data_IF_808344984020
#
_entry.id   IF_808344984020
#
_cell.length_a   1.000
_cell.length_b   1.000
_cell.length_c   1.000
_cell.angle_alpha   90.00
_cell.angle_beta   90.00
_cell.angle_gamma   90.00
#
_symmetry.space_group_name_H-M   'P 1'
#
loop_
_entity.id
_entity.type
_entity.pdbx_description
1 polymer ?
#
# COMPACT_ATOMS: atom_id res chain seq x y z
N UNK A 1 28.89 -54.35 -60.27
CA UNK A 1 29.55 -55.12 -58.98
C UNK A 1 30.68 -54.48 -58.33
N UNK A 2 30.86 -54.49 -57.04
CA UNK A 2 31.12 -53.75 -56.08
C UNK A 2 30.38 -53.62 -54.87
N UNK A 3 30.51 -54.69 -53.91
CA UNK A 3 30.11 -54.46 -52.46
C UNK A 3 30.43 -53.31 -51.86
N UNK A 4 30.23 -52.82 -50.66
CA UNK A 4 30.27 -52.61 -49.43
C UNK A 4 29.27 -52.21 -48.49
N UNK A 5 29.32 -52.81 -47.06
CA UNK A 5 28.74 -52.56 -46.01
C UNK A 5 28.86 -51.39 -45.33
N UNK A 6 27.84 -50.87 -44.58
CA UNK A 6 27.82 -49.50 -43.58
C UNK A 6 29.16 -49.69 -42.46
N UNK A 7 29.28 -48.46 -42.02
CA UNK A 7 30.13 -48.18 -40.79
C UNK A 7 29.11 -47.41 -39.83
N UNK A 8 28.72 -48.52 -38.72
CA UNK A 8 28.18 -47.48 -37.72
C UNK A 8 29.07 -46.73 -37.01
N UNK A 9 28.80 -45.47 -36.80
CA UNK A 9 29.31 -44.55 -35.65
C UNK A 9 27.99 -44.38 -34.16
N UNK A 10 28.23 -44.93 -33.76
CA UNK A 10 27.41 -44.50 -31.94
C UNK A 10 27.58 -43.46 -31.60
N UNK A 11 26.26 -42.87 -31.53
CA UNK A 11 25.80 -41.87 -30.94
C UNK A 11 25.95 -42.08 -29.35
N UNK A 12 26.72 -41.52 -28.51
CA UNK A 12 27.03 -41.42 -27.55
C UNK A 12 25.83 -40.38 -26.35
N UNK A 13 24.78 -40.96 -26.42
CA UNK A 13 23.82 -40.08 -25.79
C UNK A 13 24.46 -39.85 -24.42
N UNK A 14 24.60 -38.67 -23.60
CA UNK A 14 25.40 -38.62 -21.77
C UNK A 14 23.94 -37.87 -21.57
N UNK A 15 22.94 -38.21 -21.46
CA UNK A 15 21.82 -37.75 -20.63
C UNK A 15 22.44 -37.57 -18.95
N UNK A 16 23.20 -36.01 -19.26
CA UNK A 16 23.67 -35.35 -17.38
C UNK A 16 22.10 -35.31 -16.95
N UNK A 17 21.79 -35.87 -16.30
CA UNK A 17 20.52 -35.95 -14.76
C UNK A 17 21.75 -35.36 -13.54
N UNK A 18 21.98 -33.87 -13.83
CA UNK A 18 22.74 -33.19 -12.83
C UNK A 18 21.47 -32.92 -11.96
N UNK A 19 21.23 -33.69 -10.52
CA UNK A 19 20.15 -33.20 -9.62
C UNK A 19 20.76 -31.65 -9.33
N UNK A 20 19.78 -31.16 -9.41
CA UNK A 20 19.47 -30.18 -8.96
C UNK A 20 19.05 -29.97 -7.49
N UNK A 21 20.01 -30.04 -7.13
CA UNK A 21 19.72 -29.57 -5.35
C UNK A 21 18.80 -28.62 -5.00
N UNK A 22 18.00 -28.97 -4.39
CA UNK A 22 17.06 -27.90 -3.93
C UNK A 22 17.39 -26.39 -2.74
N UNK A 23 17.72 -25.74 -3.56
CA UNK A 23 18.43 -24.21 -2.94
C UNK A 23 17.75 -24.30 -1.73
N UNK A 24 18.68 -24.22 -0.35
CA UNK A 24 17.87 -24.51 0.61
C UNK A 24 17.63 -23.19 1.67
N UNK A 25 17.23 -22.24 1.15
CA UNK A 25 16.58 -20.99 0.86
C UNK A 25 14.60 -21.45 0.63
N UNK A 26 14.89 -22.87 -0.52
CA UNK A 26 13.01 -22.71 -0.73
C UNK A 26 12.37 -23.36 0.53
N UNK A 27 12.87 -24.24 1.42
CA UNK A 27 12.42 -25.17 2.08
C UNK A 27 11.92 -24.03 3.58
N UNK A 28 12.81 -23.13 3.89
CA UNK A 28 12.42 -21.96 4.80
C UNK A 28 11.17 -21.52 4.78
N UNK A 29 11.08 -20.94 2.92
CA UNK A 29 9.66 -20.06 3.19
C UNK A 29 8.34 -20.92 3.44
N UNK A 30 8.45 -22.32 2.95
CA UNK A 30 7.70 -23.03 3.00
C UNK A 30 6.83 -23.26 4.06
N UNK A 31 7.90 -23.60 5.13
CA UNK A 31 7.29 -24.24 6.83
C UNK A 31 7.08 -22.66 7.07
N UNK A 32 7.31 -21.74 7.11
CA UNK A 32 7.05 -20.01 7.75
C UNK A 32 4.71 -20.50 7.16
N UNK A 33 4.82 -20.28 5.90
CA UNK A 33 3.87 -20.15 5.24
C UNK A 33 2.98 -21.24 6.11
N UNK A 34 3.41 -22.44 6.48
CA UNK A 34 2.45 -23.83 7.25
C UNK A 34 2.05 -23.22 8.38
N UNK A 35 2.94 -22.46 8.96
CA UNK A 35 2.59 -21.83 10.26
C UNK A 35 1.46 -20.78 10.92
N UNK A 36 1.05 -19.86 9.50
CA UNK A 36 0.29 -18.66 9.90
C UNK A 36 -1.32 -19.54 10.18
N UNK A 37 -1.44 -18.41 11.76
CA UNK A 37 -3.10 -18.79 11.74
C UNK A 37 -4.33 -17.97 11.05
N UNK A 38 -3.81 -16.97 9.95
CA UNK A 38 -4.59 -16.35 9.35
C UNK A 38 -4.76 -16.70 8.46
N UNK A 39 -6.05 -16.52 7.72
CA UNK A 39 -6.30 -16.80 6.27
C UNK A 39 -6.74 -15.48 5.79
N UNK A 40 -6.20 -14.27 4.66
CA UNK A 40 -6.52 -13.68 4.14
C UNK A 40 -7.55 -14.26 2.84
N UNK A 41 -8.31 -13.17 2.46
CA UNK A 41 -9.04 -13.23 1.16
C UNK A 41 -8.38 -13.06 0.46
N UNK A 42 -7.50 -13.69 -0.88
CA UNK A 42 -6.88 -13.64 -1.82
C UNK A 42 -6.67 -12.30 -2.74
N UNK A 43 -8.02 -11.91 -3.01
CA UNK A 43 -8.62 -11.41 -4.17
C UNK A 43 -9.05 -9.65 -3.04
N UNK A 44 -8.71 -8.57 -3.17
CA UNK A 44 -8.98 -7.35 -2.60
C UNK A 44 -10.32 -6.84 -3.11
N UNK A 45 -11.28 -6.46 -2.01
CA UNK A 45 -12.79 -5.86 -2.42
C UNK A 45 -11.97 -4.90 -3.61
N UNK A 46 -10.95 -3.76 -3.87
CA UNK A 46 -10.92 -2.81 -4.47
C UNK A 46 -9.28 -2.84 -4.50
N UNK A 47 -8.63 -2.46 -5.26
CA UNK A 47 -7.09 -2.01 -5.63
C UNK A 47 -6.33 -2.88 -6.73
N UNK A 48 -5.09 -2.99 -6.87
CA UNK A 48 -4.94 -3.95 -7.63
C UNK A 48 -5.22 -5.47 -7.17
N UNK A 49 -5.32 -6.66 -8.51
CA UNK A 49 -5.45 -7.50 -8.13
C UNK A 49 -3.88 -8.90 -7.90
N UNK A 50 -3.84 -8.39 -6.46
CA UNK A 50 -2.45 -8.76 -6.28
C UNK A 50 -2.91 -9.28 -4.68
N UNK A 51 -1.97 -10.23 -4.20
CA UNK A 51 -2.32 -11.14 -2.70
C UNK A 51 -1.72 -10.06 -2.15
N UNK A 52 -2.18 -10.30 -0.58
CA UNK A 52 -1.56 -9.13 0.25
C UNK A 52 0.27 -9.88 0.32
N UNK A 53 1.17 -8.66 0.72
CA UNK A 53 1.87 -8.88 1.28
C UNK A 53 2.69 -9.59 2.47
N UNK A 54 3.32 -10.82 2.27
CA UNK A 54 3.71 -11.78 3.23
C UNK A 54 4.15 -10.68 4.60
N UNK A 55 4.80 -10.17 4.75
CA UNK A 55 5.41 -9.34 5.47
C UNK A 55 3.87 -8.72 6.56
N UNK A 56 3.19 -8.50 6.04
CA UNK A 56 2.06 -8.16 6.40
C UNK A 56 1.06 -8.87 7.04
N UNK A 57 1.01 -9.84 6.79
CA UNK A 57 0.41 -10.87 7.10
C UNK A 57 0.85 -11.27 8.27
N UNK A 58 2.60 -11.81 7.78
CA UNK A 58 3.16 -11.93 9.53
C UNK A 58 2.71 -11.03 10.98
N UNK A 59 3.04 -9.73 10.56
CA UNK A 59 2.03 -8.39 10.86
C UNK A 59 1.13 -8.69 12.21
N UNK A 60 0.19 -9.05 10.99
CA UNK A 60 -1.17 -9.40 11.47
C UNK A 60 -1.42 -10.59 11.97
N UNK A 61 -0.68 -11.75 12.10
CA UNK A 61 -0.57 -13.33 12.05
C UNK A 61 0.22 -13.13 14.11
N UNK A 62 1.38 -12.39 14.14
CA UNK A 62 1.88 -11.89 15.82
C UNK A 62 0.80 -10.83 16.09
N UNK A 63 -0.21 -10.59 15.45
CA UNK A 63 -1.08 -9.59 16.43
C UNK A 63 -2.05 -10.91 16.71
N UNK A 64 -2.45 -11.86 16.22
CA UNK A 64 -3.33 -12.69 17.10
C UNK A 64 -3.24 -13.77 17.37
N UNK A 65 -1.63 -13.99 17.12
CA UNK A 65 -1.04 -14.96 18.59
C UNK A 65 -1.03 -14.42 19.62
N UNK A 66 -1.14 -13.16 19.92
CA UNK A 66 -1.25 -12.20 21.27
C UNK A 66 -2.49 -12.06 21.53
N UNK A 67 -3.57 -11.59 20.98
CA UNK A 67 -4.34 -10.79 21.33
C UNK A 67 -6.11 -11.67 20.68
N UNK A 68 -5.78 -12.79 20.37
CA UNK A 68 -6.75 -14.07 20.05
C UNK A 68 -7.83 -13.60 19.02
N UNK A 69 -8.88 -13.65 19.16
CA UNK A 69 -9.98 -13.57 18.11
C UNK A 69 -10.20 -12.01 18.03
N UNK A 70 -9.82 -11.02 18.71
CA UNK A 70 -9.90 -9.60 18.59
C UNK A 70 -10.09 -8.82 17.60
N UNK A 71 -9.96 -7.63 17.11
CA UNK A 71 -9.17 -6.90 15.60
C UNK A 71 -8.58 -6.04 15.97
N UNK A 72 -7.13 -6.35 14.84
CA UNK A 72 -6.06 -4.82 15.35
C UNK A 72 -6.17 -3.69 15.17
N UNK A 73 -5.43 -3.14 15.78
CA UNK A 73 -5.85 -1.60 15.82
C UNK A 73 -5.68 -0.53 14.05
N UNK A 74 -5.15 -1.21 12.91
CA UNK A 74 -5.45 -1.35 11.73
C UNK A 74 -7.07 -1.41 10.96
N UNK A 75 -8.15 -2.44 12.07
CA UNK A 75 -8.92 -2.57 11.51
C UNK A 75 -10.07 -1.18 10.78
N UNK A 76 -10.75 -1.80 9.32
CA UNK A 76 -11.65 -1.09 8.56
C UNK A 76 -12.93 -0.89 8.71
N UNK A 77 -14.14 -0.47 8.82
CA UNK A 77 -15.11 -0.54 9.06
C UNK A 77 -15.31 -0.62 7.95
N UNK A 78 -16.65 -1.71 7.71
CA UNK A 78 -17.21 -1.66 5.99
C UNK A 78 -18.26 -0.92 5.34
N UNK A 79 -17.57 0.48 5.69
CA UNK A 79 -18.46 1.33 4.94
C UNK A 79 -18.51 1.37 3.71
N UNK A 80 -19.46 1.52 2.90
CA UNK A 80 -19.48 2.04 1.43
C UNK A 80 -19.47 3.21 1.15
N UNK A 81 -18.41 3.65 0.70
CA UNK A 81 -18.23 4.39 -0.26
C UNK A 81 -18.42 4.83 -1.33
N UNK A 82 -19.74 5.97 -1.89
CA UNK A 82 -20.39 6.41 -2.43
C UNK A 82 -19.31 7.18 -3.77
N UNK A 83 -18.86 7.71 -3.31
CA UNK A 83 -17.35 8.55 -4.20
C UNK A 83 -16.43 8.18 -4.42
N UNK A 84 -15.83 8.65 -6.04
CA UNK A 84 -14.69 8.00 -6.51
C UNK A 84 -13.37 8.93 -5.74
N UNK A 85 -12.52 7.93 -5.53
CA UNK A 85 -11.32 8.31 -4.56
C UNK A 85 -9.86 8.08 -5.24
N UNK A 86 -8.88 8.91 -5.19
CA UNK A 86 -7.44 8.47 -5.29
C UNK A 86 -6.88 8.82 -3.77
N UNK A 87 -5.17 8.05 -3.84
CA UNK A 87 -4.53 8.03 -2.71
C UNK A 87 -3.11 9.11 -3.51
N UNK A 88 -2.80 10.09 -2.37
CA UNK A 88 -1.41 10.23 -2.52
C UNK A 88 -0.43 10.71 -1.32
N UNK A 89 0.73 10.33 -1.84
CA UNK A 89 1.73 10.44 -0.72
C UNK A 89 2.39 12.28 -0.65
N UNK A 90 3.78 12.07 0.30
CA UNK A 90 3.59 13.57 0.49
C UNK A 90 3.76 14.54 -0.63
N UNK A 91 4.82 13.74 -1.66
CA UNK A 91 5.43 14.60 -2.95
C UNK A 91 4.36 14.88 -3.89
N UNK A 92 3.17 13.97 -3.66
CA UNK A 92 2.35 13.98 -4.48
C UNK A 92 1.39 13.14 -5.75
N UNK A 93 2.70 12.03 -5.66
CA UNK A 93 2.53 11.03 -6.27
C UNK A 93 1.65 9.75 -5.79
N UNK A 94 0.78 9.65 -6.95
CA UNK A 94 -0.32 8.54 -6.95
C UNK A 94 -0.08 6.98 -6.56
N UNK A 95 -0.40 6.43 -5.17
CA UNK A 95 -0.70 5.21 -4.89
C UNK A 95 -1.69 4.24 -4.69
N UNK A 96 -1.25 3.48 -4.83
CA UNK A 96 -2.63 2.20 -4.73
C UNK A 96 -2.85 2.11 -3.84
N UNK A 97 -4.46 2.05 -3.30
CA UNK A 97 -4.55 1.25 -1.60
C UNK A 97 -5.65 -0.35 -2.44
N UNK A 98 -5.18 -1.27 -1.12
CA UNK A 98 -6.04 -2.11 -1.72
C UNK A 98 -7.19 -2.33 -0.35
N UNK A 99 -8.32 -3.09 -0.41
CA UNK A 99 -8.89 -3.31 0.89
C UNK A 99 -8.86 -4.93 1.02
N UNK A 100 -8.36 -5.44 1.98
CA UNK A 100 -8.57 -6.83 1.93
C UNK A 100 -9.57 -7.63 3.04
N UNK A 101 -9.83 -9.21 2.66
CA UNK A 101 -11.33 -9.54 3.92
C UNK A 101 -9.97 -10.11 4.60
N UNK A 102 -9.46 -10.15 6.01
CA UNK A 102 -9.26 -11.13 6.89
C UNK A 102 -10.74 -12.18 7.53
N UNK A 103 -10.23 -13.56 6.80
CA UNK A 103 -11.56 -14.83 7.15
C UNK A 103 -11.16 -15.39 8.27
N UNK A 104 -10.22 -15.56 9.12
CA UNK A 104 -9.85 -16.25 10.13
C UNK A 104 -8.52 -15.55 11.00
N UNK A 105 -8.65 -15.36 12.25
CA UNK A 105 -9.05 -15.83 13.59
C UNK A 105 -10.87 -15.08 13.63
N UNK A 106 -10.63 -13.69 13.10
CA UNK A 106 -11.81 -13.14 13.06
C UNK A 106 -11.99 -12.52 11.62
N UNK A 107 -13.20 -12.02 11.21
CA UNK A 107 -13.48 -11.57 9.65
C UNK A 107 -13.70 -10.10 10.47
N UNK A 108 -12.90 -9.25 9.33
CA UNK A 108 -12.64 -8.06 9.60
C UNK A 108 -12.09 -7.76 8.28
N UNK A 109 -11.74 -5.98 7.75
CA UNK A 109 -11.28 -5.86 6.74
C UNK A 109 -10.04 -5.16 7.04
N UNK A 110 -9.04 -4.54 6.18
CA UNK A 110 -7.62 -3.84 6.39
C UNK A 110 -7.55 -2.85 4.99
N UNK A 111 -7.09 -2.12 5.30
CA UNK A 111 -6.29 -1.26 4.10
C UNK A 111 -4.86 -1.76 3.66
N UNK A 112 -4.70 -2.01 2.75
CA UNK A 112 -2.46 -2.28 2.51
C UNK A 112 -2.64 -0.94 1.38
N UNK A 113 -1.40 0.01 2.01
CA UNK A 113 -1.72 0.76 0.94
C UNK A 113 0.11 0.25 0.18
N UNK A 114 0.04 0.82 -0.94
CA UNK A 114 1.04 0.09 -2.28
C UNK A 114 1.82 1.41 -2.80
N UNK A 115 3.61 1.28 -2.83
CA UNK A 115 4.31 1.72 -3.56
C UNK A 115 5.35 1.04 -4.38
N UNK A 116 5.88 1.74 -5.09
CA UNK A 116 7.25 1.67 -5.81
C UNK A 116 8.04 1.21 -4.65
N UNK A 117 7.88 1.94 -3.53
CA UNK A 117 9.34 2.38 -3.11
C UNK A 117 9.22 1.44 -1.64
N UNK A 118 8.01 0.64 -1.11
CA UNK A 118 8.23 0.21 -0.01
C UNK A 118 7.30 -0.59 -0.18
N UNK A 119 7.63 -1.97 0.45
CA UNK A 119 6.71 -3.60 0.48
C UNK A 119 5.00 -3.04 0.36
N UNK A 120 4.86 -2.39 1.10
CA UNK A 120 3.33 -2.29 1.43
C UNK A 120 3.19 -1.63 2.89
N UNK A 121 2.37 -1.30 2.97
CA UNK A 121 1.88 -0.54 4.59
C UNK A 121 0.02 -0.83 5.38
N UNK A 122 0.04 -1.38 5.72
CA UNK A 122 -0.98 -2.05 6.76
C UNK A 122 -1.33 0.12 6.89
N UNK A 123 -2.73 0.47 6.82
CA UNK A 123 -2.74 1.50 6.78
C UNK A 123 -4.40 1.65 7.44
N UNK A 124 -4.74 3.19 8.32
CA UNK A 124 -6.05 3.63 8.66
C UNK A 124 -6.37 5.19 8.69
N UNK A 125 -7.62 5.30 8.24
CA UNK A 125 -8.03 6.59 8.38
C UNK A 125 -7.63 7.32 9.50
N UNK A 126 -6.95 8.26 10.38
CA UNK A 126 -6.51 9.37 11.32
C UNK A 126 -7.68 10.30 11.55
N UNK A 127 -8.46 9.99 10.83
CA UNK A 127 -10.16 11.38 11.02
C UNK A 127 -11.16 10.71 10.27
N UNK A 128 -12.25 10.51 11.19
CA UNK A 128 -13.44 10.31 10.76
C UNK A 128 -13.95 11.31 9.68
N UNK A 129 -13.93 12.27 9.85
CA UNK A 129 -14.30 13.81 9.37
C UNK A 129 -13.65 13.87 8.26
N UNK A 130 -13.97 14.18 6.71
CA UNK A 130 -13.64 15.01 5.83
C UNK A 130 -12.67 15.76 5.73
N UNK A 131 -11.66 16.25 6.05
CA UNK A 131 -11.35 17.77 5.73
C UNK A 131 -11.16 18.07 4.29
N UNK A 132 -11.01 19.26 4.38
CA UNK A 132 -11.15 19.96 3.43
C UNK A 132 -10.05 19.58 1.92
N UNK A 133 -9.07 18.47 2.62
CA UNK A 133 -8.39 18.04 1.54
C UNK A 133 -8.65 16.34 0.96
N UNK A 134 -9.43 15.75 1.77
CA UNK A 134 -9.91 14.44 2.08
C UNK A 134 -9.56 13.68 3.19
N UNK A 135 -9.26 12.24 3.62
CA UNK A 135 -8.77 11.66 4.76
C UNK A 135 -7.37 10.88 4.98
N UNK A 136 -6.61 11.69 5.50
CA UNK A 136 -5.08 11.08 6.11
C UNK A 136 -5.01 9.73 6.64
N UNK A 137 -4.02 9.07 5.65
CA UNK A 137 -4.02 7.56 6.10
C UNK A 137 -2.72 7.91 7.17
N UNK A 138 -2.50 7.04 8.43
CA UNK A 138 -1.75 6.86 8.96
C UNK A 138 -1.02 5.47 9.06
N UNK A 139 0.23 5.07 8.98
CA UNK A 139 0.54 3.53 8.87
C UNK A 139 0.58 2.88 10.30
N UNK A 140 -0.09 1.42 10.63
CA UNK A 140 0.44 0.70 11.52
C UNK A 140 1.61 -0.55 11.19
N UNK A 141 2.45 -0.84 11.99
CA UNK A 141 3.65 -1.28 11.47
C UNK A 141 3.91 -2.77 12.61
N UNK A 142 2.97 -3.03 13.51
CA UNK A 142 2.64 -4.29 14.71
C UNK A 142 1.91 -3.71 16.18
N UNK A 143 2.40 -4.42 16.75
CA UNK A 143 1.88 -4.31 18.19
C UNK A 143 2.78 -4.03 19.03
N UNK A 144 4.14 -4.19 18.38
CA UNK A 144 5.16 -3.77 19.31
C UNK A 144 6.32 -2.39 18.92
N UNK A 145 5.89 -1.87 17.37
CA UNK A 145 6.05 -0.61 16.63
C UNK A 145 4.97 0.44 16.97
N UNK A 146 3.66 -0.45 16.63
CA UNK A 146 2.51 0.88 16.66
C UNK A 146 2.08 1.73 16.05
N UNK A 147 2.18 3.00 15.84
CA UNK A 147 1.25 4.03 14.55
C UNK A 147 2.46 4.21 14.39
N UNK A 148 2.89 4.63 13.00
CA UNK A 148 4.14 6.06 13.01
C UNK A 148 3.48 7.11 13.17
N UNK A 149 4.43 8.05 13.86
CA UNK A 149 3.83 9.21 13.88
C UNK A 149 3.22 10.30 13.19
N UNK A 150 3.57 10.58 11.96
CA UNK A 150 3.04 11.30 10.87
C UNK A 150 2.85 10.35 9.40
N UNK A 151 1.32 11.04 9.35
CA UNK A 151 0.21 10.37 7.95
C UNK A 151 1.43 10.08 6.87
N UNK A 152 1.12 8.89 6.41
CA UNK A 152 1.89 8.52 4.98
C UNK A 152 1.63 8.88 3.78
N UNK A 153 -0.47 9.55 3.82
CA UNK A 153 -0.61 9.49 2.43
C UNK A 153 -2.03 9.97 2.54
N UNK A 154 -2.55 10.33 1.66
CA UNK A 154 -4.45 11.38 1.80
C UNK A 154 -4.48 10.60 0.90
N UNK A 155 -6.02 10.34 0.77
CA UNK A 155 -6.99 10.06 0.42
C UNK A 155 -8.06 11.09 -0.34
N UNK A 156 -8.33 11.39 -1.35
CA UNK A 156 -8.88 12.38 -1.89
C UNK A 156 -10.04 12.33 -2.39
N UNK A 157 -11.34 12.41 -2.14
CA UNK A 157 -12.10 12.23 -2.74
C UNK A 157 -13.59 13.41 -3.95
N UNK A 158 -13.66 12.86 -4.52
CA UNK A 158 -14.86 13.45 -5.46
C UNK A 158 -15.81 12.86 -5.77
N UNK A 159 -16.90 13.53 -7.16
CA UNK A 159 -17.74 12.82 -7.70
C UNK A 159 -17.35 12.27 -9.02
N UNK A 160 -15.98 12.57 -9.52
CA UNK A 160 -15.68 12.22 -10.52
C UNK A 160 -14.01 12.01 -10.79
N UNK A 161 -13.40 10.74 -10.88
CA UNK A 161 -12.18 10.85 -11.00
C UNK A 161 -11.08 11.76 -11.74
N UNK A 162 -11.20 12.67 -12.96
CA UNK A 162 -10.79 13.68 -13.28
C UNK A 162 -10.47 15.02 -12.34
N UNK A 163 -11.54 15.20 -11.26
CA UNK A 163 -11.22 16.60 -10.24
C UNK A 163 -10.51 15.74 -9.21
N UNK A 164 -9.77 14.99 -9.25
CA UNK A 164 -9.06 14.24 -8.33
C UNK A 164 -7.82 14.99 -8.19
N UNK A 165 -7.43 16.16 -7.39
CA UNK A 165 -6.20 16.82 -7.95
C UNK A 165 -5.59 16.91 -6.56
N UNK A 166 -4.26 16.64 -6.66
CA UNK A 166 -3.77 16.71 -5.18
C UNK A 166 -3.31 18.21 -5.03
N UNK A 167 -3.21 18.48 -3.95
CA UNK A 167 -2.51 19.70 -3.14
C UNK A 167 -1.52 19.64 -2.01
N UNK A 168 -0.29 20.02 -2.35
CA UNK A 168 0.64 20.23 -1.27
C UNK A 168 0.37 20.98 0.15
N UNK A 169 -0.60 21.91 -0.21
CA UNK A 169 -1.14 22.26 1.36
C UNK A 169 -2.04 21.48 1.84
N UNK A 170 -2.48 20.43 1.44
CA UNK A 170 -2.61 19.16 2.26
C UNK A 170 -2.03 19.01 3.51
N UNK A 171 -0.29 19.27 3.03
CA UNK A 171 0.25 19.11 4.65
C UNK A 171 0.97 19.93 5.29
N UNK A 172 0.44 21.30 5.05
CA UNK A 172 0.80 22.60 5.59
C UNK A 172 0.03 22.59 6.94
N UNK A 173 -1.35 22.34 6.97
CA UNK A 173 -2.50 22.14 8.28
C UNK A 173 -1.31 21.36 8.89
N UNK A 174 -1.13 21.50 10.28
CA UNK A 174 -0.45 20.83 11.74
C UNK A 174 -1.92 19.82 11.69
N UNK A 175 -1.70 18.61 11.03
CA UNK A 175 -2.51 17.10 11.68
C UNK A 175 -1.89 16.91 12.93
N UNK A 176 -2.84 17.29 13.73
CA UNK A 176 -2.22 16.75 15.32
C UNK A 176 -1.48 15.40 15.39
N UNK A 177 -0.45 15.30 15.59
CA UNK A 177 0.67 13.94 15.88
C UNK A 177 -0.52 12.97 16.88
N UNK A 178 -0.20 11.71 16.63
CA UNK A 178 -0.38 11.04 17.31
C UNK A 178 0.46 10.31 18.44
N UNK A 179 0.06 10.23 19.05
CA UNK A 179 0.71 9.18 20.00
C UNK A 179 1.01 8.18 19.55
N UNK A 180 2.31 7.28 18.94
CA UNK A 180 2.35 6.21 18.82
C UNK A 180 1.67 5.14 19.78
N UNK A 181 1.65 5.37 20.33
CA UNK A 181 0.91 4.35 21.15
C UNK A 181 -0.90 4.42 20.59
N UNK A 182 -1.23 5.13 19.65
CA UNK A 182 -2.64 4.88 19.35
C UNK A 182 -3.78 5.12 20.60
N UNK A 183 -3.43 5.85 21.95
CA UNK A 183 -4.43 5.76 22.57
C UNK A 183 -5.50 6.91 22.26
N UNK A 184 -4.92 8.42 22.06
CA UNK A 184 -5.24 9.85 21.56
C UNK A 184 -6.82 9.46 20.94
N UNK A 185 -6.78 8.48 19.99
CA UNK A 185 -8.18 8.18 19.24
C UNK A 185 -9.60 8.28 19.74
N UNK A 186 -9.38 7.93 21.44
CA UNK A 186 -11.36 7.35 22.01
C UNK A 186 -11.24 9.72 22.35
N UNK A 187 -10.49 10.02 22.73
CA UNK A 187 -10.82 11.65 23.24
C UNK A 187 -10.79 12.04 21.74
N UNK A 188 -12.01 11.97 21.13
CA UNK A 188 -12.53 12.82 20.27
C UNK A 188 -12.27 14.30 20.97
N UNK A 189 -12.38 15.38 20.53
CA UNK A 189 -12.78 16.64 21.47
C UNK A 189 -14.47 16.19 20.64
N UNK A 190 -14.85 16.23 21.77
CA UNK A 190 -16.45 16.83 22.42
C UNK A 190 -15.88 18.30 21.90
N UNK A 191 -16.66 18.77 20.72
CA UNK A 191 -16.58 20.30 20.56
C UNK A 191 -16.94 21.08 22.21
N UNK A 192 -16.25 21.62 22.63
CA UNK A 192 -16.31 22.54 23.73
C UNK A 192 -17.89 23.02 23.30
N UNK A 193 -18.94 23.00 23.76
CA UNK A 193 -19.94 23.48 23.46
C UNK A 193 -19.80 24.90 24.23
N UNK A 194 -19.31 25.98 23.47
CA UNK A 194 -19.41 27.38 23.66
C UNK A 194 -20.94 27.20 24.75
N UNK A 195 -20.97 27.53 25.62
CA UNK A 195 -21.74 27.61 26.25
C UNK A 195 -22.86 28.47 25.26
N UNK A 196 -23.99 27.82 25.20
CA UNK A 196 -24.71 28.27 24.54
C UNK A 196 -26.39 29.15 25.20
N UNK A 197 -25.06 30.60 25.61
CA UNK A 197 -26.14 31.40 26.70
C UNK A 197 -27.58 31.22 27.26
N UNK A 198 -27.86 30.76 27.58
CA UNK A 198 -29.33 30.72 27.71
C UNK A 198 -30.14 31.53 28.02
N UNK A 199 -30.44 32.65 27.68
CA UNK A 199 -30.89 33.55 26.97
C UNK A 199 -32.42 33.83 27.69
N UNK A 200 -32.54 33.66 28.84
CA UNK A 200 -33.52 33.13 29.69
C UNK A 200 -34.46 34.60 29.95
N UNK A 201 -35.64 34.66 29.54
CA UNK A 201 -36.61 36.05 30.15
C UNK A 201 -36.60 37.06 28.92
N UNK A 202 -37.55 36.57 28.11
CA UNK A 202 -38.46 37.78 27.96
C UNK A 202 -39.97 37.12 27.95
N UNK A 203 -40.59 37.07 28.64
CA UNK A 203 -41.98 37.07 28.57
C UNK A 203 -42.79 37.71 28.08
N UNK A 204 -43.39 37.21 27.15
CA UNK A 204 -44.48 38.17 26.24
C UNK A 204 -46.17 37.01 26.42
N UNK A 205 -46.36 37.78 28.00
CA UNK A 205 -47.61 37.22 28.19
C UNK A 205 -48.75 37.26 26.51
N UNK A 206 -50.02 36.88 26.52
CA UNK A 206 -50.71 36.99 25.79
C UNK A 206 -51.78 36.01 26.25
N UNK A 207 -52.85 36.23 27.04
CA UNK A 207 -53.70 35.47 27.30
C UNK A 207 -54.78 34.91 26.30
N UNK A 208 -55.66 34.30 26.47
CA UNK A 208 -57.21 33.89 25.86
C UNK A 208 -57.78 33.26 24.85
N UNK A 209 -57.37 32.65 24.65
CA UNK A 209 -58.73 30.92 24.74
C UNK A 209 -60.22 31.07 23.86
N UNK A 210 -60.82 30.34 23.88
CA UNK A 210 -61.02 30.11 23.24
C UNK A 210 -61.77 29.02 21.80
N UNK A 211 -62.29 28.36 21.14
CA UNK A 211 -63.37 27.18 20.79
C UNK A 211 -62.95 25.88 19.92
N UNK A 212 -63.89 25.00 20.08
CA UNK A 212 -64.60 23.81 19.28
C UNK A 212 -63.93 23.40 17.82
N UNK A 213 -63.35 22.34 17.68
CA UNK A 213 -64.79 21.34 16.73
C UNK A 213 -64.38 19.97 17.35
N UNK A 214 -65.30 19.59 17.33
CA UNK A 214 -65.59 17.99 17.44
C UNK A 214 -65.72 17.22 15.85
N UNK A 215 -65.03 15.75 16.05
CA UNK A 215 -65.62 15.16 14.86
C UNK A 215 -64.50 13.70 15.43
N UNK A 216 -65.63 12.71 16.52
CA UNK A 216 -66.68 11.91 16.26
C UNK A 216 -65.71 10.54 15.59
N UNK A 217 -65.89 9.54 16.40
CA UNK A 217 -66.32 7.73 16.33
C UNK A 217 -65.84 7.26 14.79
N UNK A 218 -65.18 6.09 14.82
CA UNK A 218 -65.46 4.86 15.02
C UNK A 218 -64.51 3.76 15.90
N UNK A 219 -64.64 2.35 15.83
CA UNK A 219 -65.06 1.69 16.84
C UNK A 219 -64.08 0.92 16.99
N UNK A 220 -64.54 -0.04 18.64
CA UNK A 220 -63.83 -0.68 19.19
C UNK A 220 -64.85 -2.01 18.58
N UNK A 221 -63.78 -3.24 18.72
CA UNK A 221 -64.16 -4.78 18.80
C UNK A 221 -64.02 -5.45 19.95
N UNK A 222 -64.54 -5.71 21.03
CA UNK A 222 -64.84 -6.82 22.42
C UNK A 222 -64.81 -8.21 22.11
N UNK A 223 -64.28 -8.95 22.15
CA UNK A 223 -64.80 -10.12 22.56
C UNK A 223 -63.89 -10.86 23.77
N UNK A 224 -64.63 -11.09 24.76
CA UNK A 224 -63.81 -12.05 26.07
C UNK A 224 -64.28 -13.47 25.77
N UNK A 225 -63.35 -14.34 25.74
CA UNK A 225 -63.40 -15.42 27.28
C UNK A 225 -62.09 -16.56 26.70
N UNK A 226 -61.63 -17.58 27.92
CA UNK A 226 -61.53 -16.89 29.24
C UNK A 226 -60.48 -17.67 30.05
N UNK A 227 -59.93 -17.65 31.34
CA UNK A 227 -58.91 -18.67 32.06
C UNK A 227 -59.59 -19.55 32.28
N UNK A 228 -59.16 -20.88 33.68
CA UNK A 228 -57.29 -20.74 33.36
C UNK A 228 -56.63 -22.03 33.63
N UNK A 229 -55.51 -21.98 34.28
CA UNK A 229 -55.05 -23.26 35.56
C UNK A 229 -54.42 -23.61 35.03
N UNK A 230 -53.29 -24.30 36.03
CA UNK A 230 -52.43 -25.93 35.84
C UNK A 230 -51.13 -26.02 34.56
N UNK A 231 -49.89 -25.89 35.22
CA UNK A 231 -48.85 -26.75 34.17
C UNK A 231 -48.26 -28.21 34.82
N UNK A 232 -47.23 -28.60 33.86
CA UNK A 232 -46.61 -29.24 34.58
C UNK A 232 -45.16 -29.67 33.47
N UNK A 233 -44.62 -30.08 34.34
CA UNK A 233 -42.98 -29.76 33.00
C UNK A 233 -42.74 -31.25 32.61
N UNK A 234 -42.46 -31.20 31.29
CA UNK A 234 -41.70 -32.26 30.38
C UNK A 234 -41.05 -31.91 29.51
N UNK A 235 -38.83 -32.66 29.25
CA UNK A 235 -39.01 -32.68 28.20
C UNK A 235 -39.04 -33.38 26.91
N UNK A 236 -38.70 -32.87 25.84
CA UNK A 236 -38.87 -33.42 24.56
C UNK A 236 -37.86 -31.94 23.35
N UNK A 237 -37.02 -32.93 23.28
CA UNK A 237 -36.46 -33.76 22.11
C UNK A 237 -37.05 -34.04 20.83
N UNK A 238 -36.27 -33.64 19.32
CA UNK A 238 -36.46 -33.87 18.18
C UNK A 238 -36.51 -33.34 17.08
N UNK A 239 -36.05 -32.58 16.47
CA UNK A 239 -35.63 -32.87 14.67
C UNK A 239 -36.67 -32.04 14.20
N UNK A 240 -36.40 -31.54 13.05
CA UNK A 240 -36.64 -31.31 11.45
C UNK A 240 -36.69 -29.98 11.11
N UNK A 241 -35.42 -29.55 9.88
CA UNK A 241 -35.70 -29.65 8.77
C UNK A 241 -36.72 -29.40 8.11
N UNK A 242 -36.42 -28.62 6.89
CA UNK A 242 -36.50 -27.37 5.59
C UNK A 242 -35.56 -26.56 5.98
N UNK A 243 -35.21 -25.77 4.78
CA UNK A 243 -35.67 -25.90 3.57
C UNK A 243 -34.86 -25.25 2.19
N UNK A 244 -34.76 -26.28 1.28
CA UNK A 244 -33.57 -25.09 0.43
C UNK A 244 -34.47 -24.00 -0.39
N UNK A 245 -34.17 -22.92 -1.03
CA UNK A 245 -34.37 -21.60 -2.01
C UNK A 245 -32.88 -21.65 -2.88
N UNK A 246 -34.03 -21.87 -4.31
CA UNK A 246 -33.07 -21.63 -5.25
C UNK A 246 -32.83 -20.45 -6.45
N UNK A 247 -32.47 -20.89 -7.40
CA UNK A 247 -32.22 -19.41 -8.35
C UNK A 247 -31.52 -18.41 -8.24
N UNK A 248 -30.69 -17.87 -8.89
CA UNK A 248 -30.75 -17.66 -10.37
C UNK A 248 -29.57 -17.31 -11.02
N UNK A 249 -29.49 -17.95 -11.86
CA UNK A 249 -28.37 -18.12 -13.55
C UNK A 249 -28.65 -16.65 -14.11
N UNK A 250 -27.84 -15.76 -14.29
CA UNK A 250 -27.65 -14.46 -14.72
C UNK A 250 -26.04 -14.11 -15.98
N UNK A 251 -25.92 -15.24 -16.48
CA UNK A 251 -25.06 -14.91 -17.67
C UNK A 251 -25.15 -13.85 -18.78
N UNK A 252 -24.14 -12.84 -18.53
CA UNK A 252 -24.08 -11.93 -19.86
C UNK A 252 -22.53 -12.47 -20.64
N UNK A 253 -22.48 -12.67 -21.72
CA UNK A 253 -20.68 -12.48 -22.78
C UNK A 253 -21.13 -11.30 -23.65
N UNK A 254 -20.12 -10.68 -23.56
CA UNK A 254 -19.99 -9.51 -24.92
C UNK A 254 -18.55 -9.55 -25.12
N UNK A 255 -17.93 -10.54 -26.14
CA UNK A 255 -16.80 -10.21 -27.07
C UNK A 255 -17.41 -9.22 -27.73
N UNK A 256 -16.60 -8.08 -27.52
CA UNK A 256 -16.12 -7.07 -29.29
C UNK A 256 -14.25 -6.95 -29.66
N UNK A 257 -13.88 -7.65 -30.80
CA UNK A 257 -13.02 -7.16 -31.10
C UNK A 257 -13.34 -6.03 -31.74
N UNK A 258 -12.12 -5.18 -32.50
CA UNK A 258 -11.85 -4.34 -33.20
C UNK A 258 -10.33 -3.96 -33.30
N UNK A 259 -9.65 -4.15 -34.34
CA UNK A 259 -8.00 -3.82 -35.02
C UNK A 259 -9.01 -2.49 -36.12
N UNK A 260 -8.28 -1.39 -35.67
CA UNK A 260 -8.99 -0.29 -36.59
C UNK A 260 -7.45 0.45 -37.04
N UNK A 261 -7.21 0.50 -38.14
CA UNK A 261 -6.07 1.06 -38.37
C UNK A 261 -6.19 2.88 -39.31
N UNK A 262 -5.11 2.81 -39.25
CA UNK A 262 -4.55 4.24 -40.76
C UNK A 262 -5.04 5.78 -40.62
N UNK A 263 -3.79 6.42 -40.77
CA UNK A 263 -3.39 7.89 -40.90
C UNK A 263 -3.77 8.95 -39.90
N UNK A 264 -2.81 9.96 -39.75
CA UNK A 264 -3.03 11.34 -40.07
C UNK A 264 -2.44 11.56 -41.70
N UNK A 265 -2.98 12.88 -41.68
CA UNK A 265 -2.63 14.34 -41.76
C UNK A 265 -2.98 15.52 -42.01
N UNK A 266 -2.60 16.42 -41.70
CA UNK A 266 -2.91 18.05 -41.99
C UNK A 266 -3.39 19.00 -41.67
N UNK A 267 -3.07 20.11 -41.23
CA UNK A 267 -2.45 21.65 -41.62
C UNK A 267 -3.82 22.60 -41.23
N UNK A 268 -3.33 23.67 -40.56
CA UNK A 268 -3.37 25.41 -40.98
C UNK A 268 -2.81 26.24 -39.51
N UNK A 269 -1.72 26.88 -40.26
CA UNK A 269 -1.45 28.08 -40.11
C UNK A 269 -1.96 28.65 -38.56
N UNK A 270 -1.09 29.87 -38.25
CA UNK A 270 -0.80 30.71 -38.66
C UNK A 270 0.03 31.14 -36.86
N UNK A 271 1.31 32.18 -37.00
CA UNK A 271 1.61 33.97 -37.86
C UNK A 271 3.20 34.16 -37.75
N UNK A 272 3.96 34.59 -38.75
CA UNK A 272 5.21 35.20 -38.27
C UNK A 272 5.27 36.52 -37.75
N UNK A 273 6.01 36.60 -37.22
CA UNK A 273 6.99 38.15 -37.01
C UNK A 273 8.36 38.59 -36.99
N UNK A 274 9.00 39.25 -37.56
CA UNK A 274 10.23 38.99 -37.68
C UNK A 274 10.52 39.88 -36.86
N UNK A 275 12.08 40.79 -36.75
CA UNK A 275 13.30 40.64 -37.18
C UNK A 275 14.27 41.19 -36.02
N UNK A 276 15.84 41.98 -36.25
CA UNK A 276 16.56 41.11 -37.19
C UNK A 276 17.85 41.07 -37.03
N UNK A 277 18.79 40.45 -37.39
CA UNK A 277 20.50 40.67 -37.26
C UNK A 277 21.23 41.20 -36.62
N UNK A 278 22.40 40.49 -36.18
CA UNK A 278 23.31 41.39 -36.87
C UNK A 278 24.84 40.12 -36.80
N UNK A 279 25.28 40.33 -37.47
CA UNK A 279 26.87 39.65 -38.22
C UNK A 279 27.73 39.60 -36.77
N UNK A 280 28.70 39.14 -37.09
CA UNK A 280 29.74 37.73 -38.47
C UNK A 280 30.30 36.67 -38.24
N UNK A 281 30.32 35.65 -39.63
CA UNK A 281 30.89 34.78 -38.96
C UNK A 281 32.30 34.40 -39.16
N UNK A 282 33.07 33.25 -38.65
CA UNK A 282 34.11 32.90 -38.39
C UNK A 282 34.45 31.52 -38.42
N UNK A 283 35.22 30.97 -40.13
CA UNK A 283 35.65 29.47 -39.65
C UNK A 283 35.57 28.31 -39.26
N UNK A 284 34.57 27.60 -40.41
CA UNK A 284 35.11 26.36 -39.72
C UNK A 284 35.98 25.93 -39.40
N UNK A 285 36.73 25.16 -38.29
CA UNK A 285 37.57 23.64 -37.92
C UNK A 285 36.98 22.86 -37.23
N UNK A 286 36.62 21.44 -38.06
CA UNK A 286 36.39 20.41 -37.43
C UNK A 286 37.17 19.70 -36.79
N UNK A 287 37.01 20.02 -35.52
CA UNK A 287 37.41 18.73 -34.63
C UNK A 287 36.59 17.99 -33.85
N UNK A 288 36.45 16.43 -34.01
CA UNK A 288 35.65 16.04 -33.50
C UNK A 288 35.30 15.63 -32.37
N UNK A 289 33.96 15.95 -31.22
CA UNK A 289 33.96 16.21 -29.78
C UNK A 289 33.61 14.90 -29.42
N UNK A 290 35.49 14.19 -29.18
CA UNK A 290 35.01 12.91 -28.41
C UNK A 290 34.36 12.72 -27.32
N UNK A 291 33.32 12.49 -27.60
CA UNK A 291 32.64 12.28 -26.47
C UNK A 291 32.72 11.73 -25.27
N UNK A 292 33.31 13.04 -24.02
CA UNK A 292 33.12 13.11 -23.08
C UNK A 292 32.51 12.37 -22.01
N UNK A 293 32.51 10.69 -22.16
CA UNK A 293 31.56 10.79 -20.93
C UNK A 293 32.42 10.44 -19.72
N UNK A 294 30.98 11.62 -18.88
CA UNK A 294 31.68 11.83 -17.87
C UNK A 294 31.72 10.50 -17.04
N UNK A 295 32.78 9.71 -16.07
CA UNK A 295 32.04 8.75 -15.62
C UNK A 295 30.96 8.61 -14.46
N UNK A 296 30.11 7.58 -14.73
CA UNK A 296 28.97 7.69 -13.94
C UNK A 296 29.21 7.50 -12.75
N UNK A 297 28.70 8.75 -11.76
CA UNK A 297 29.23 8.99 -10.17
C UNK A 297 28.18 7.45 -9.83
N UNK A 298 29.04 7.30 -8.62
CA UNK A 298 27.89 6.01 -8.20
C UNK A 298 28.10 6.78 -6.16
N UNK A 299 27.19 6.66 -5.97
CA UNK A 299 26.50 7.15 -4.28
C UNK A 299 25.83 6.09 -4.08
N UNK A 300 26.48 6.08 -2.50
CA UNK A 300 26.07 5.06 -1.67
C UNK A 300 24.92 5.71 -0.69
N UNK A 301 23.75 4.94 -0.49
CA UNK A 301 22.87 5.60 0.08
C UNK A 301 22.81 4.70 1.48
N UNK A 302 23.16 4.25 2.75
CA UNK A 302 22.35 3.72 4.09
C UNK A 302 20.91 4.29 4.27
N UNK A 303 20.65 3.34 4.65
CA UNK A 303 19.15 3.26 5.03
C UNK A 303 18.53 2.42 6.96
N UNK A 304 18.16 3.33 7.57
CA UNK A 304 18.49 2.40 8.86
C UNK A 304 16.31 2.27 9.09
N UNK A 305 16.10 1.18 8.85
CA UNK A 305 14.95 0.90 8.52
C UNK A 305 13.76 1.43 10.58
N UNK A 306 14.70 1.00 11.56
CA UNK A 306 14.50 1.21 13.31
C UNK A 306 14.10 3.00 13.03
N UNK A 307 14.77 3.49 12.17
CA UNK A 307 14.89 5.52 13.14
C UNK A 307 14.70 5.75 11.84
N UNK A 308 14.73 5.26 10.61
CA UNK A 308 14.28 6.19 9.20
C UNK A 308 15.03 6.93 8.73
N UNK A 309 16.37 6.86 9.18
CA UNK A 309 17.37 7.65 9.16
C UNK A 309 18.19 7.70 7.98
N UNK A 310 18.90 8.34 7.34
CA UNK A 310 19.41 8.36 5.72
C UNK A 310 20.35 8.69 6.03
N UNK A 311 21.68 7.91 5.48
CA UNK A 311 23.16 8.81 5.25
C UNK A 311 23.43 8.64 3.43
N UNK A 312 23.63 9.39 2.76
CA UNK A 312 24.28 9.35 1.27
C UNK A 312 25.62 9.96 1.65
N UNK A 313 26.37 9.26 0.81
CA UNK A 313 28.16 9.49 0.87
C UNK A 313 28.27 8.87 -0.80
N UNK A 314 29.33 10.11 -1.37
CA UNK A 314 30.01 9.35 -2.76
C UNK A 314 30.87 7.90 -2.60
N UNK A 315 30.81 7.36 -4.01
CA UNK A 315 32.25 6.20 -3.84
C UNK A 315 33.33 6.34 -3.92
N UNK A 316 34.16 7.91 -4.09
CA UNK A 316 35.15 8.56 -3.51
C UNK A 316 35.28 8.33 -2.33
N UNK A 317 34.70 8.25 -1.50
CA UNK A 317 34.68 8.44 0.04
C UNK A 317 34.81 6.59 0.55
N UNK A 318 34.84 5.40 0.01
CA UNK A 318 34.55 4.37 -0.11
C UNK A 318 35.16 3.52 -0.85
N UNK A 319 36.53 3.17 -1.26
CA UNK A 319 36.93 2.68 -1.89
C UNK A 319 37.05 0.92 -1.81
N UNK A 320 36.69 0.43 -0.53
CA UNK A 320 36.76 -0.94 -0.62
C UNK A 320 35.45 -1.80 0.06
N UNK A 321 35.00 -2.75 0.01
CA UNK A 321 33.93 -3.14 0.73
C UNK A 321 34.21 -3.51 2.26
N UNK A 322 35.36 -3.44 2.42
CA UNK A 322 35.73 -3.01 4.19
C UNK A 322 35.39 -1.61 4.53
N UNK A 323 35.70 -0.48 3.47
CA UNK A 323 35.37 1.08 3.96
C UNK A 323 33.74 1.01 3.92
N UNK A 324 32.97 0.16 3.14
CA UNK A 324 31.66 0.21 2.82
C UNK A 324 31.00 -0.44 4.50
N UNK A 325 31.43 -1.38 5.03
CA UNK A 325 30.97 -2.14 6.23
C UNK A 325 31.58 -1.21 6.96
N UNK A 326 32.26 -0.43 7.57
CA UNK A 326 33.46 0.45 8.40
C UNK A 326 32.07 1.58 8.59
N UNK A 327 31.60 2.53 7.15
CA UNK A 327 31.03 3.25 7.27
C UNK A 327 29.13 2.69 7.78
N UNK A 328 28.91 1.77 6.90
CA UNK A 328 27.46 1.09 7.92
C UNK A 328 27.58 0.96 9.28
N UNK A 329 28.86 0.27 9.58
CA UNK A 329 28.69 -0.25 11.42
C UNK A 329 28.39 1.09 11.88
N UNK A 330 29.37 2.02 11.85
CA UNK A 330 29.48 3.54 12.35
C UNK A 330 28.37 4.08 12.10
N UNK A 331 27.26 3.83 11.31
CA UNK A 331 25.90 4.34 10.82
C UNK A 331 24.95 4.39 11.67
N UNK A 332 24.79 2.25 11.64
CA UNK A 332 23.70 1.92 12.59
C UNK A 332 24.20 1.69 13.80
N UNK A 333 25.79 1.50 14.51
CA UNK A 333 25.69 1.95 16.10
C UNK A 333 25.26 3.35 16.33
N UNK A 334 25.15 4.68 15.59
CA UNK A 334 24.33 5.50 16.26
C UNK A 334 23.08 4.95 16.84
N UNK A 335 21.91 4.16 16.12
CA UNK A 335 21.06 3.93 16.63
C UNK A 335 20.56 3.02 17.61
N UNK A 336 21.64 1.75 17.35
CA UNK A 336 21.66 0.60 18.07
C UNK A 336 23.33 0.21 18.55
N UNK A 337 23.38 0.56 19.90
CA UNK A 337 25.06 0.38 20.15
C UNK A 337 25.73 -0.95 20.03
N UNK A 338 24.73 -1.91 19.99
CA UNK A 338 25.06 -3.37 20.11
C UNK A 338 25.39 -3.97 18.51
N UNK A 339 24.77 -2.91 17.20
CA UNK A 339 24.35 -3.54 15.87
C UNK A 339 26.40 -3.98 15.67
N UNK A 340 26.02 -4.95 15.14
CA UNK A 340 26.92 -6.25 14.15
C UNK A 340 26.24 -5.82 12.83
N UNK A 341 27.43 -5.39 12.14
CA UNK A 341 26.74 -5.23 10.84
C UNK A 341 27.71 -6.27 9.90
N UNK A 342 27.20 -7.81 9.44
CA UNK A 342 27.96 -8.55 8.98
C UNK A 342 27.46 -8.91 7.34
N UNK A 343 25.98 -8.21 7.22
CA UNK A 343 25.32 -8.62 6.03
C UNK A 343 25.01 -7.02 5.64
N UNK A 344 24.86 -6.70 4.28
CA UNK A 344 24.23 -5.39 3.64
C UNK A 344 23.71 -5.64 2.75
N UNK A 345 22.23 -5.41 2.74
CA UNK A 345 21.10 -5.43 1.72
C UNK A 345 21.21 -4.41 0.86
N UNK A 346 22.25 -4.75 -0.74
CA UNK A 346 21.81 -3.40 -1.53
C UNK A 346 21.20 -3.39 -2.52
N UNK A 347 20.21 -2.41 -3.03
CA UNK A 347 19.45 -1.90 -4.44
C UNK A 347 19.91 -1.21 -5.15
N UNK A 348 20.30 -1.39 -6.18
CA UNK A 348 20.80 -0.33 -7.85
C UNK A 348 19.37 -0.17 -8.14
N UNK A 349 18.92 1.90 -7.69
CA UNK A 349 18.10 2.05 -7.95
C UNK A 349 16.80 2.09 -9.73
N UNK A 350 18.27 1.79 -10.91
CA UNK A 350 17.78 1.44 -11.60
C UNK A 350 17.81 -0.57 -12.01
N UNK A 351 17.52 -1.10 -11.18
CA UNK A 351 17.24 -2.40 -10.75
C UNK A 351 16.28 -2.73 -9.72
N UNK A 352 15.68 -3.92 -9.80
CA UNK A 352 14.55 -4.26 -9.44
C UNK A 352 14.92 -5.40 -8.11
N UNK A 353 16.28 -6.32 -8.56
CA UNK A 353 17.40 -7.15 -8.06
C UNK A 353 17.69 -6.67 -6.30
N UNK A 354 17.40 -6.95 -5.47
CA UNK A 354 18.31 -6.92 -4.49
C UNK A 354 19.59 -7.90 -4.23
N UNK A 355 20.84 -7.77 -4.00
CA UNK A 355 22.11 -8.00 -3.73
C UNK A 355 22.87 -8.09 -2.32
N UNK A 356 23.28 -9.15 -1.51
CA UNK A 356 23.17 -9.43 -0.38
C UNK A 356 25.17 -9.28 -0.74
N UNK A 357 25.58 -8.17 0.46
CA UNK A 357 26.96 -8.38 0.29
C UNK A 357 27.24 -9.15 2.06
N UNK A 358 28.54 -9.80 1.85
CA UNK A 358 29.09 -10.52 3.03
C UNK A 358 30.43 -9.93 3.56
N UNK A 359 30.98 -8.56 2.58
CA UNK A 359 32.22 -7.96 3.30
C UNK A 359 33.12 -7.89 2.32
N UNK A 360 33.36 -9.55 1.35
CA UNK A 360 33.99 -9.54 0.48
C UNK A 360 34.07 -8.80 -0.28
N UNK A 361 35.47 -8.43 -0.95
CA UNK A 361 36.05 -7.17 -2.11
C UNK A 361 35.56 -7.31 -3.22
N UNK A 362 35.41 -9.00 -3.71
CA UNK A 362 34.64 -9.06 -5.16
C UNK A 362 33.22 -9.06 -5.11
N UNK A 363 32.58 -9.16 -4.62
CA UNK A 363 31.25 -8.73 -3.94
C UNK A 363 31.09 -7.11 -4.47
N UNK A 364 31.64 -6.72 -3.49
CA UNK A 364 31.33 -5.05 -3.64
C UNK A 364 31.78 -4.59 -5.52
N UNK A 365 33.15 -5.27 -5.97
CA UNK A 365 33.27 -4.64 -6.86
C UNK A 365 32.43 -5.05 -7.90
N UNK A 366 32.23 -6.31 -7.93
CA UNK A 366 30.99 -6.68 -8.89
C UNK A 366 29.54 -5.76 -8.75
N UNK A 367 29.40 -5.20 -7.57
CA UNK A 367 28.10 -4.27 -7.33
C UNK A 367 28.44 -2.76 -7.88
N UNK A 368 29.53 -2.12 -7.89
CA UNK A 368 30.17 -1.35 -7.96
C UNK A 368 30.15 -1.49 -9.97
N UNK A 369 30.68 -1.95 -10.46
CA UNK A 369 30.53 -2.40 -11.78
C UNK A 369 29.03 -2.80 -12.22
N UNK A 370 27.95 -2.97 -11.38
CA UNK A 370 26.61 -3.10 -12.25
C UNK A 370 25.91 -1.79 -11.76
N UNK A 371 26.34 -0.97 -10.96
CA UNK A 371 26.22 0.60 -10.50
C UNK A 371 26.18 1.25 -11.55
N UNK A 372 27.68 1.38 -12.07
CA UNK A 372 28.42 2.03 -13.00
C UNK A 372 27.82 1.86 -14.65
N UNK A 373 27.74 0.39 -14.89
CA UNK A 373 26.75 -0.15 -15.96
C UNK A 373 25.26 0.51 -16.65
N UNK A 374 24.58 0.40 -15.54
CA UNK A 374 23.42 0.74 -15.25
C UNK A 374 22.94 2.08 -16.31
N UNK A 375 22.50 1.99 -17.00
CA UNK A 375 21.79 3.04 -17.96
C UNK A 375 20.73 4.24 -17.23
N UNK A 376 20.94 4.38 -16.39
CA UNK A 376 20.08 5.22 -15.61
C UNK A 376 20.40 6.46 -15.69
N UNK A 377 19.51 7.32 -16.50
CA UNK A 377 19.21 8.81 -16.79
C UNK A 377 19.46 9.54 -15.11
N UNK A 378 19.40 8.80 -14.00
CA UNK A 378 19.94 9.31 -12.39
C UNK A 378 21.12 8.56 -12.15
N UNK A 379 22.44 9.54 -11.90
CA UNK A 379 23.43 9.12 -11.27
C UNK A 379 23.60 7.85 -10.51
N UNK A 380 23.90 6.30 -10.45
CA UNK A 380 24.13 5.51 -10.49
C UNK A 380 24.05 5.01 -8.88
N UNK A 381 22.93 5.49 -8.19
CA UNK A 381 22.42 5.33 -6.67
C UNK A 381 22.46 3.84 -6.29
N UNK A 382 22.82 3.20 -5.07
CA UNK A 382 22.66 2.27 -4.24
C UNK A 382 22.44 2.54 -3.19
N UNK A 383 21.13 1.87 -2.67
CA UNK A 383 20.56 2.08 -1.47
C UNK A 383 21.03 0.49 -0.76
N UNK A 384 21.50 1.03 0.59
CA UNK A 384 21.77 -0.07 1.19
C UNK A 384 21.10 -0.37 2.64
N UNK A 385 20.66 -1.23 3.08
CA UNK A 385 20.05 -1.61 4.17
C UNK A 385 20.40 -2.58 5.32
#
# INVERSE_FOLDING_TARGET
MGDQRPSSTDAIDVHSDEERKPSPSALHADERASRRTITVNPIPDFGPKQPMPDHLVDVLDEWHKKKGKNHPPCAYGNGKVSQRWKVFDREGKELQLSKFQILSPSRYWVLVLHSSDFSGKLVKSRLPHFEKYGIFLIAWQGEIEGWEAKCCAIRIFARELKNIVYSPDAWTHPIRDMDPAGNNWKKSPLREDTERVRNQGQEREREKEPERRKRVNRPKREVATSNPNSGNASESSDETDSSADESSDGSSSSEEEEEGNVTAPTVKRRRVQQQPSNMPARTRKATNPAKVTNPAKVTFKLVSYKSGAIRAFPLEECKTGRDLFNKARTFFRLFDRNADVTILSCQISSERAQHFLFGSEGEFELLIKQAKDSKSTEDGTVTLK
#
